data_IF_911247726582
#
_entry.id   IF_911247726582
#
_cell.length_a   1.000
_cell.length_b   1.000
_cell.length_c   1.000
_cell.angle_alpha   90.00
_cell.angle_beta   90.00
_cell.angle_gamma   90.00
#
_symmetry.space_group_name_H-M   'P 1'
#
loop_
_entity.id
_entity.type
_entity.pdbx_description
1 polymer ?
#
# COMPACT_ATOMS: atom_id res chain seq x y z
N UNK A 1 15.90 11.33 3.22
CA UNK A 1 16.09 9.79 4.21
C UNK A 1 16.30 8.31 3.13
N UNK A 2 17.29 7.96 2.71
CA UNK A 2 17.67 6.99 1.89
C UNK A 2 17.39 5.46 2.66
N UNK A 3 16.48 4.48 1.91
CA UNK A 3 16.47 3.62 2.63
C UNK A 3 17.03 2.53 1.35
N UNK A 4 18.09 2.59 2.43
CA UNK A 4 19.18 1.38 1.12
C UNK A 4 18.29 -0.49 1.49
N UNK A 5 17.93 -0.80 0.25
CA UNK A 5 17.73 -2.39 0.27
C UNK A 5 18.91 -3.18 0.38
N UNK A 6 18.81 -4.51 0.76
CA UNK A 6 19.85 -5.27 0.41
C UNK A 6 20.08 -5.94 -0.99
N UNK A 7 21.01 -6.17 -1.57
CA UNK A 7 20.79 -7.00 -2.54
C UNK A 7 19.98 -7.98 -2.95
N UNK A 8 19.81 -8.95 -2.01
CA UNK A 8 18.72 -9.77 -2.40
C UNK A 8 17.92 -9.47 -2.34
N UNK A 9 17.02 -8.23 -1.43
CA UNK A 9 15.60 -8.07 -1.59
C UNK A 9 15.60 -7.57 -3.11
N UNK A 10 16.84 -6.15 -3.32
CA UNK A 10 16.47 -5.90 -4.83
C UNK A 10 16.01 -6.75 -6.26
N UNK A 11 17.16 -8.52 -5.39
CA UNK A 11 16.99 -9.48 -6.99
C UNK A 11 15.60 -10.36 -6.64
N UNK A 12 14.89 -10.13 -5.92
CA UNK A 12 14.03 -11.45 -4.77
C UNK A 12 13.16 -11.73 -6.03
N UNK A 13 12.58 -13.52 -5.95
CA UNK A 13 11.60 -13.41 -6.84
C UNK A 13 10.15 -13.04 -6.53
N UNK A 14 9.23 -12.99 -7.65
CA UNK A 14 7.38 -12.44 -6.95
C UNK A 14 7.35 -13.08 -5.62
N UNK A 15 7.01 -12.46 -4.83
CA UNK A 15 6.20 -12.58 -3.57
C UNK A 15 4.99 -12.76 -3.66
N UNK A 16 4.65 -13.44 -3.18
CA UNK A 16 3.13 -13.72 -2.82
C UNK A 16 2.99 -12.42 -1.84
N UNK A 17 1.07 -11.79 -2.06
CA UNK A 17 0.93 -10.42 -1.20
C UNK A 17 1.08 -10.91 0.75
N UNK A 18 0.87 -11.92 1.18
CA UNK A 18 1.29 -12.43 2.19
C UNK A 18 2.89 -12.44 2.93
N UNK A 19 3.34 -12.89 1.85
CA UNK A 19 5.27 -13.06 2.27
C UNK A 19 5.51 -11.65 2.11
N UNK A 20 5.26 -10.61 1.05
CA UNK A 20 5.51 -9.28 1.31
C UNK A 20 5.19 -8.63 2.05
N UNK A 21 3.75 -8.98 2.75
CA UNK A 21 3.73 -8.14 3.80
C UNK A 21 3.92 -8.19 5.23
N UNK A 22 4.50 -9.42 5.59
CA UNK A 22 5.10 -9.73 6.57
C UNK A 22 6.50 -9.09 6.60
N UNK A 23 7.52 -9.61 5.38
CA UNK A 23 8.45 -8.92 4.82
C UNK A 23 8.92 -7.19 5.35
N UNK A 24 7.82 -6.98 4.73
CA UNK A 24 7.64 -5.41 5.02
C UNK A 24 7.40 -4.35 5.98
N UNK A 25 6.43 -5.08 6.67
CA UNK A 25 6.13 -4.74 8.08
C UNK A 25 7.12 -5.20 9.39
N UNK A 26 7.91 -7.06 9.01
CA UNK A 26 8.31 -6.63 9.95
C UNK A 26 10.21 -5.96 9.88
N UNK A 27 10.65 -5.87 8.99
CA UNK A 27 11.81 -5.72 8.42
C UNK A 27 11.72 -3.93 8.44
N UNK A 28 10.46 -3.38 7.46
CA UNK A 28 10.84 -2.45 7.32
C UNK A 28 9.76 -1.09 7.98
N UNK A 29 8.59 -1.01 8.23
CA UNK A 29 7.37 -0.58 9.02
C UNK A 29 7.86 -1.01 10.13
N UNK A 30 8.26 -2.13 10.91
CA UNK A 30 8.71 -2.02 12.59
C UNK A 30 9.94 -0.76 12.59
N UNK A 31 10.89 -0.86 11.72
CA UNK A 31 11.77 0.05 11.91
C UNK A 31 11.66 1.76 11.85
N UNK A 32 10.94 1.83 10.24
CA UNK A 32 10.65 2.90 9.80
C UNK A 32 9.83 4.16 10.69
N UNK A 33 8.32 3.25 10.71
CA UNK A 33 7.53 3.88 11.71
C UNK A 33 7.03 3.21 12.93
N UNK A 34 8.08 2.56 13.77
CA UNK A 34 7.64 2.12 14.93
C UNK A 34 6.14 2.23 16.09
N UNK A 35 5.79 3.50 15.86
CA UNK A 35 4.46 4.32 16.79
C UNK A 35 3.44 3.29 15.92
N UNK A 36 3.58 4.04 14.50
CA UNK A 36 2.50 3.02 13.90
C UNK A 36 2.40 1.74 13.89
N UNK A 37 3.31 1.06 14.29
CA UNK A 37 3.10 -0.44 14.58
C UNK A 37 2.67 -1.33 15.90
N UNK A 38 3.29 0.08 16.97
CA UNK A 38 2.91 -0.14 18.28
C UNK A 38 1.50 0.21 18.52
N UNK A 39 0.75 0.90 17.28
CA UNK A 39 -0.59 1.66 17.72
C UNK A 39 -1.52 0.83 17.21
N UNK A 40 -1.49 0.30 15.81
CA UNK A 40 -1.88 -0.35 15.10
C UNK A 40 -2.28 -2.02 15.61
N UNK A 41 -0.76 -2.51 15.84
CA UNK A 41 -0.51 -3.93 15.92
C UNK A 41 -0.33 -4.57 14.54
N UNK A 42 0.97 -4.97 14.44
CA UNK A 42 1.29 -6.14 13.63
C UNK A 42 0.29 -6.77 12.51
N UNK A 43 -0.56 -7.41 13.22
CA UNK A 43 -1.29 -7.95 12.04
C UNK A 43 -2.23 -7.12 11.12
N UNK A 44 -2.80 -5.63 11.79
CA UNK A 44 -3.70 -4.68 11.63
C UNK A 44 -2.81 -4.14 9.72
N UNK A 45 -1.41 -3.78 10.36
CA UNK A 45 -0.61 -2.89 9.71
C UNK A 45 0.14 -4.47 8.54
N UNK A 46 0.07 -5.52 8.46
CA UNK A 46 -0.04 -6.78 7.32
C UNK A 46 -1.08 -6.57 6.66
N UNK A 47 -2.51 -6.08 7.08
CA UNK A 47 -3.81 -6.92 6.38
C UNK A 47 -3.78 -5.76 5.87
N UNK A 48 -3.62 -4.09 6.32
CA UNK A 48 -3.53 -3.03 5.52
C UNK A 48 -2.27 -2.81 4.24
N UNK A 49 -1.38 -3.30 4.72
CA UNK A 49 0.06 -3.73 3.46
C UNK A 49 -0.12 -4.45 2.30
N UNK A 50 -1.01 -5.81 2.82
CA UNK A 50 -1.16 -6.68 1.82
C UNK A 50 -2.13 -6.15 1.05
N UNK A 51 -3.33 -5.32 1.43
CA UNK A 51 -4.33 -4.92 0.70
C UNK A 51 -3.61 -3.89 -0.36
N UNK A 52 -3.23 -2.96 0.11
CA UNK A 52 -3.01 -1.52 -0.46
C UNK A 52 -1.49 -1.72 -1.88
N UNK A 53 -1.38 -3.10 -1.50
CA UNK A 53 -0.04 -3.27 -2.56
C UNK A 53 -0.59 -3.56 -3.80
N UNK A 54 -1.92 -3.76 -4.04
CA UNK A 54 -3.08 -4.01 -5.30
C UNK A 54 -2.79 -2.55 -6.36
N UNK A 55 -2.03 -1.55 -5.64
CA UNK A 55 -2.22 -0.32 -6.67
C UNK A 55 -0.90 0.18 -7.09
N UNK A 56 -0.03 -0.69 -6.43
CA UNK A 56 1.24 -0.88 -7.08
C UNK A 56 1.69 -1.81 -8.70
N UNK A 57 0.84 -2.71 -9.06
CA UNK A 57 0.73 -3.07 -10.47
C UNK A 57 -0.09 -2.15 -11.17
N UNK A 58 -0.95 -1.55 -11.39
CA UNK A 58 -1.53 -0.22 -11.61
C UNK A 58 -1.09 0.54 -12.15
N UNK A 59 0.41 0.79 -11.26
CA UNK A 59 1.07 1.71 -11.96
C UNK A 59 2.25 1.41 -12.44
N UNK A 60 2.30 -0.27 -13.00
CA UNK A 60 3.13 -0.94 -13.59
C UNK A 60 4.70 -1.12 -12.26
N UNK A 61 4.62 -1.31 -11.34
CA UNK A 61 5.18 -1.31 -10.41
C UNK A 61 5.37 -2.92 -9.44
N UNK A 62 6.33 -4.03 -9.93
CA UNK A 62 5.82 -4.90 -9.87
C UNK A 62 6.72 -5.91 -9.37
N UNK A 63 8.16 -5.31 -9.03
CA UNK A 63 9.11 -5.73 -8.36
C UNK A 63 9.31 -5.51 -6.60
N UNK A 64 9.39 -6.40 -6.12
CA UNK A 64 8.76 -6.74 -4.62
C UNK A 64 9.75 -5.32 -3.72
N UNK A 65 10.94 -4.93 -3.74
CA UNK A 65 11.84 -3.66 -3.65
C UNK A 65 11.43 -2.35 -4.52
N UNK A 66 11.11 -2.32 -4.95
CA UNK A 66 10.15 -1.20 -5.59
C UNK A 66 9.13 -0.73 -5.05
N UNK A 67 8.31 -1.96 -4.74
CA UNK A 67 7.13 -1.85 -3.97
C UNK A 67 7.08 -1.49 -2.80
N UNK A 68 8.19 -2.10 -1.90
CA UNK A 68 8.38 -1.79 -0.53
C UNK A 68 8.86 -0.06 -0.61
N UNK A 69 9.72 0.47 -1.34
CA UNK A 69 9.65 2.13 -1.88
C UNK A 69 8.59 2.94 -1.75
N UNK A 70 7.99 2.53 -2.50
CA UNK A 70 6.74 2.68 -2.64
C UNK A 70 5.63 3.11 -1.79
N UNK A 71 5.36 1.70 -1.09
CA UNK A 71 5.04 1.31 0.51
C UNK A 71 4.73 2.51 1.37
N UNK A 72 6.48 2.54 1.75
CA UNK A 72 7.06 3.57 2.60
C UNK A 72 6.81 5.31 2.54
N UNK A 73 6.32 4.97 1.18
CA UNK A 73 5.55 6.38 0.90
C UNK A 73 4.03 6.65 0.85
N UNK A 74 3.44 5.54 0.62
CA UNK A 74 2.31 5.25 1.75
C UNK A 74 1.92 5.32 2.76
N UNK A 75 2.94 4.70 3.70
CA UNK A 75 2.74 5.02 5.14
C UNK A 75 3.17 6.59 5.76
N UNK A 76 3.64 6.99 5.08
CA UNK A 76 4.89 8.15 5.37
C UNK A 76 3.17 9.39 4.82
N UNK A 77 2.92 9.20 3.47
CA UNK A 77 2.14 10.67 3.09
C UNK A 77 0.45 10.64 2.83
N UNK A 78 0.19 8.66 3.15
CA UNK A 78 -1.32 8.37 3.16
C UNK A 78 -1.18 7.48 2.12
N UNK A 79 -2.18 6.44 1.99
CA UNK A 79 -1.94 5.28 0.93
C UNK A 79 -2.65 5.97 -0.61
N UNK A 80 -3.67 7.22 -0.14
CA UNK A 80 -3.49 7.63 -1.70
C UNK A 80 -2.93 8.84 -1.80
N UNK A 81 -1.44 8.78 -1.48
CA UNK A 81 -0.79 9.84 -1.80
C UNK A 81 -0.97 10.16 -3.44
N UNK A 82 -0.80 9.35 -4.68
CA UNK A 82 -0.87 8.94 -5.81
C UNK A 82 -1.99 9.37 -6.31
N UNK A 83 -2.99 10.22 -5.69
CA UNK A 83 -3.71 11.09 -5.88
C UNK A 83 -3.50 12.69 -6.46
N UNK A 84 -2.33 12.92 -5.38
CA UNK A 84 -1.86 14.15 -5.70
C UNK A 84 -1.48 14.25 -6.83
N UNK A 85 -1.73 15.46 -7.59
CA UNK A 85 -1.32 15.77 -9.15
C UNK A 85 0.83 15.21 -9.64
N UNK A 86 1.59 15.97 -8.15
CA UNK A 86 2.80 15.28 -8.70
C UNK A 86 3.05 14.57 -8.19
N UNK A 87 2.55 13.31 -7.68
CA UNK A 87 2.28 12.06 -8.12
C UNK A 87 2.26 11.38 -8.74
N UNK A 88 0.92 11.67 -8.93
CA UNK A 88 0.13 10.73 -10.05
C UNK A 88 0.61 11.31 -11.37
N UNK A 89 1.39 11.75 -12.04
CA UNK A 89 1.88 12.15 -13.43
C UNK A 89 2.91 11.62 -13.49
N UNK A 90 3.91 10.83 -12.13
CA UNK A 90 5.24 10.16 -12.83
C UNK A 90 4.36 8.85 -12.57
N UNK A 91 3.62 8.70 -11.54
CA UNK A 91 3.18 7.48 -11.27
C UNK A 91 2.54 6.49 -13.01
N UNK A 92 1.93 7.88 -13.60
CA UNK A 92 1.07 6.98 -14.73
C UNK A 92 2.03 7.47 -15.90
N UNK A 93 3.28 7.87 -15.86
CA UNK A 93 4.37 8.17 -17.46
C UNK A 93 4.61 6.58 -17.49
N UNK A 94 4.18 6.51 -18.89
CA UNK A 94 4.46 4.91 -19.51
C UNK A 94 5.97 4.88 -20.60
N UNK A 95 6.49 6.25 -20.17
CA UNK A 95 7.93 6.63 -20.81
C UNK A 95 8.74 6.31 -19.93
N UNK A 96 8.25 6.00 -18.37
CA UNK A 96 9.20 5.77 -17.22
C UNK A 96 9.36 3.99 -17.31
N UNK A 97 10.52 3.82 -16.50
CA UNK A 97 10.93 2.72 -16.50
C UNK A 97 10.15 2.19 -14.53
N UNK A 98 10.09 1.59 -14.29
CA UNK A 98 9.45 1.42 -12.55
C UNK A 98 10.34 1.81 -11.49
N UNK A 99 12.00 1.90 -11.89
CA UNK A 99 12.93 2.03 -11.33
C UNK A 99 13.00 4.17 -11.20
N UNK A 100 13.18 4.57 -12.74
CA UNK A 100 12.84 6.18 -12.60
C UNK A 100 11.82 6.59 -12.05
N UNK A 101 10.27 5.69 -11.94
CA UNK A 101 9.43 6.41 -11.38
C UNK A 101 9.18 6.31 -9.76
N UNK A 102 10.41 5.52 -9.50
CA UNK A 102 10.47 4.94 -7.65
C UNK A 102 11.52 6.19 -7.72
N UNK A 103 12.52 6.63 -8.21
CA UNK A 103 13.58 7.72 -7.75
C UNK A 103 12.81 8.88 -8.26
N UNK A 104 11.73 9.40 -8.93
CA UNK A 104 11.21 10.23 -8.84
C UNK A 104 10.42 10.83 -7.91
N UNK A 105 9.67 9.65 -7.74
CA UNK A 105 8.39 9.74 -6.27
C UNK A 105 9.21 10.32 -4.96
N UNK A 106 10.01 10.10 -4.51
CA UNK A 106 11.34 10.95 -3.97
C UNK A 106 11.70 12.10 -4.40
N UNK A 107 11.75 12.72 -5.53
CA UNK A 107 12.23 14.04 -5.81
C UNK A 107 11.04 14.68 -5.81
N UNK A 108 10.22 14.41 -5.52
CA UNK A 108 8.68 15.69 -5.31
C UNK A 108 8.63 16.40 -3.94
N UNK A 109 8.33 17.50 -4.15
CA UNK A 109 8.98 18.38 -2.97
C UNK A 109 8.72 18.44 -1.63
N UNK A 110 8.43 18.76 -0.56
CA UNK A 110 8.41 18.52 0.65
C UNK A 110 6.42 19.24 0.82
N UNK A 111 6.55 20.44 0.12
CA UNK A 111 5.11 21.11 -0.14
C UNK A 111 4.01 20.30 -1.09
N UNK A 112 4.15 19.54 -1.84
CA UNK A 112 3.45 18.57 -2.31
C UNK A 112 3.44 17.55 -1.77
N UNK A 113 3.88 17.07 -0.98
CA UNK A 113 4.32 15.94 -0.15
C UNK A 113 3.56 16.13 1.25
N UNK A 114 3.55 17.67 1.60
CA UNK A 114 2.58 17.96 3.20
C UNK A 114 1.16 17.97 2.28
N UNK A 115 0.81 18.84 1.36
CA UNK A 115 -0.61 18.56 0.30
C UNK A 115 -1.23 17.29 0.68
N UNK A 116 -0.12 16.17 0.22
CA UNK A 116 -0.66 14.63 0.01
C UNK A 116 -0.72 14.52 1.18
N UNK A 117 -0.28 14.04 2.54
CA UNK A 117 -0.26 13.99 3.72
C UNK A 117 -1.81 14.57 4.27
N UNK A 118 -1.93 16.12 4.05
CA UNK A 118 -3.44 16.88 4.52
C UNK A 118 -4.39 16.04 4.19
N UNK A 119 -4.59 15.57 2.66
CA UNK A 119 -5.51 14.80 2.20
C UNK A 119 -5.58 13.42 1.99
N UNK A 120 -4.63 12.61 3.35
CA UNK A 120 -4.69 11.29 3.28
C UNK A 120 -5.89 10.86 3.51
N UNK A 121 -6.40 9.43 2.95
CA UNK A 121 -7.64 9.06 3.69
C UNK A 121 -7.81 7.47 3.52
N UNK A 122 -7.70 7.07 4.47
CA UNK A 122 -7.13 5.67 5.23
C UNK A 122 -7.80 5.07 4.92
N UNK A 123 -9.17 5.01 3.85
CA UNK A 123 -9.83 3.92 2.80
C UNK A 123 -9.39 3.36 1.74
N UNK A 124 -8.22 4.02 1.32
CA UNK A 124 -7.59 3.67 0.17
C UNK A 124 -6.65 2.48 0.89
N UNK A 125 -5.91 2.14 2.40
CA UNK A 125 -5.94 1.34 2.57
C UNK A 125 -6.40 -0.36 2.43
N UNK A 126 -7.47 -0.03 1.44
CA UNK A 126 -8.50 -0.91 1.57
C UNK A 126 -9.35 -0.98 0.22
N UNK A 127 -8.62 -0.75 -1.22
CA UNK A 127 -9.08 -0.86 -2.50
C UNK A 127 -10.44 -0.77 -2.75
N UNK A 128 -11.06 -1.58 -2.16
CA UNK A 128 -12.42 -2.23 -2.83
C UNK A 128 -13.70 -1.19 -1.78
N UNK A 129 -12.75 -0.93 -0.76
CA UNK A 129 -13.80 0.09 -0.14
C UNK A 129 -13.67 1.92 -0.94
N UNK A 130 -12.56 2.22 -1.84
CA UNK A 130 -12.61 3.41 -2.57
C UNK A 130 -13.86 3.31 -3.27
N UNK A 131 -14.63 4.37 -3.52
CA UNK A 131 -15.32 5.04 -4.42
C UNK A 131 -15.03 4.78 -5.70
N UNK A 132 -15.49 4.25 -6.54
CA UNK A 132 -15.55 3.89 -7.78
C UNK A 132 -14.06 3.08 -8.42
N UNK A 133 -13.60 2.81 -7.19
CA UNK A 133 -12.89 1.44 -7.19
C UNK A 133 -12.03 1.37 -8.41
N UNK A 134 -10.99 1.89 -8.55
CA UNK A 134 -9.67 2.17 -9.76
C UNK A 134 -9.23 0.76 -10.22
N UNK A 135 -9.57 -0.33 -8.99
CA UNK A 135 -8.37 -1.32 -9.48
C UNK A 135 -9.58 -2.13 -10.58
N UNK A 136 -10.85 -2.07 -10.40
CA UNK A 136 -11.82 -3.02 -10.78
C UNK A 136 -12.38 -3.84 -9.93
N UNK A 137 -11.88 -4.23 -8.53
CA UNK A 137 -12.03 -5.11 -7.60
C UNK A 137 -13.32 -5.50 -7.24
N UNK A 138 -14.25 -7.20 -7.12
CA UNK A 138 -15.59 -7.36 -6.82
C UNK A 138 -15.31 -6.20 -5.32
N UNK A 139 -16.97 -6.21 -5.03
CA UNK A 139 -16.96 -5.23 -3.99
C UNK A 139 -16.99 -6.64 -2.91
N UNK A 140 -16.85 -6.65 -1.78
CA UNK A 140 -16.48 -7.75 -0.88
C UNK A 140 -18.06 -8.18 -0.19
N UNK A 141 -19.10 -7.44 -0.32
CA UNK A 141 -20.33 -8.02 -0.66
C UNK A 141 -20.71 -9.26 -1.71
N UNK A 142 -20.18 -9.25 -2.96
CA UNK A 142 -20.20 -9.73 -4.67
C UNK A 142 -19.27 -11.15 -4.30
N UNK A 143 -18.00 -11.20 -3.13
CA UNK A 143 -17.30 -12.28 -2.81
C UNK A 143 -17.81 -13.43 -2.66
N UNK A 144 -17.45 -14.64 -2.69
CA UNK A 144 -17.96 -15.74 -2.73
C UNK A 144 -16.88 -16.05 -0.74
N UNK A 145 -17.89 -16.46 0.01
CA UNK A 145 -17.02 -16.98 1.54
C UNK A 145 -15.58 -17.55 1.62
N UNK A 146 -15.63 -18.78 0.10
CA UNK A 146 -14.27 -18.75 0.00
C UNK A 146 -13.03 -17.30 -0.53
N UNK A 147 -13.89 -16.74 -1.40
CA UNK A 147 -13.07 -15.99 -1.79
C UNK A 147 -12.61 -14.18 -0.37
N UNK A 148 -13.79 -14.53 0.41
CA UNK A 148 -13.60 -13.68 2.33
C UNK A 148 -12.28 -14.40 2.62
N UNK A 149 -12.42 -15.79 2.81
CA UNK A 149 -11.48 -16.55 3.62
C UNK A 149 -10.00 -15.94 3.03
N UNK A 150 -9.98 -16.01 1.36
CA UNK A 150 -8.68 -16.20 1.00
C UNK A 150 -7.99 -14.15 1.36
N UNK A 151 -8.77 -13.51 1.56
CA UNK A 151 -8.39 -12.12 1.87
C UNK A 151 -8.55 -11.75 3.76
N UNK A 152 -8.56 -12.98 4.64
CA UNK A 152 -8.46 -12.70 5.87
C UNK A 152 -9.66 -11.97 6.27
N UNK A 153 -10.84 -11.92 5.98
CA UNK A 153 -12.00 -12.10 6.37
C UNK A 153 -13.47 -12.96 7.13
N UNK A 154 -13.32 -13.43 7.86
CA UNK A 154 -14.71 -14.12 8.66
C UNK A 154 -15.88 -13.75 8.10
N UNK A 155 -16.15 -14.41 7.07
CA UNK A 155 -17.78 -14.19 5.97
C UNK A 155 -18.81 -14.19 7.42
N UNK A 156 -18.66 -15.07 8.23
CA UNK A 156 -19.74 -15.24 9.63
C UNK A 156 -18.97 -14.44 10.76
N UNK A 157 -18.37 -13.71 10.51
CA UNK A 157 -18.30 -11.90 12.06
C UNK A 157 -20.16 -11.27 11.56
N UNK A 158 -20.40 -10.90 12.37
CA UNK A 158 -22.10 -9.52 12.14
C UNK A 158 -21.59 -8.81 11.53
N UNK A 159 -20.41 -8.40 11.60
CA UNK A 159 -19.61 -7.43 11.28
C UNK A 159 -18.35 -6.93 10.57
N UNK A 160 -18.25 -7.72 9.71
CA UNK A 160 -16.46 -7.74 9.40
C UNK A 160 -15.94 -6.47 8.63
N UNK A 161 -16.68 -5.59 8.75
CA UNK A 161 -16.10 -4.21 8.75
C UNK A 161 -16.88 -3.19 10.10
N UNK A 162 -16.88 -3.52 11.48
CA UNK A 162 -16.83 -3.34 12.74
C UNK A 162 -15.50 -2.19 12.83
N UNK A 163 -14.48 -2.95 12.22
CA UNK A 163 -13.20 -2.33 12.10
C UNK A 163 -12.65 -0.72 11.60
N UNK A 164 -13.57 -0.71 10.77
CA UNK A 164 -13.52 0.75 9.95
C UNK A 164 -14.73 1.50 10.50
N UNK A 165 -15.79 1.38 11.58
CA UNK A 165 -16.78 1.89 12.12
C UNK A 165 -16.45 2.87 13.18
N UNK A 166 -15.06 3.42 13.70
CA UNK A 166 -14.40 4.08 14.52
C UNK A 166 -14.06 4.74 13.36
N UNK A 167 -14.39 6.16 13.02
CA UNK A 167 -14.00 7.19 12.50
C UNK A 167 -14.59 8.42 13.52
#
# INVERSE_FOLDING_TARGET
>A
MVIKFTREQMNSAPMSDVEFAEWYVDEILRTEFPDTVKQQGRVSCMRATKSARRFLPHFGITRPDLQGQIMTVMWALGPNFFEHPAFYKILTDNSLTQDEKVDRVYTVSDEDGGQALDRADDRYWYPRLVPGNILGLKAYSEMTKKELWEEDIDPDEEDPWSIFKDG
#
